data_IF_918723432620
#
_entry.id   IF_918723432620
#
_cell.length_a   1.000
_cell.length_b   1.000
_cell.length_c   1.000
_cell.angle_alpha   90.00
_cell.angle_beta   90.00
_cell.angle_gamma   90.00
#
_symmetry.space_group_name_H-M   'P 1'
#
loop_
_entity.id
_entity.type
_entity.pdbx_description
1 polymer ?
#
# COMPACT_ATOMS: atom_id res chain seq x y z
N UNK A 1 -11.87 -20.06 9.67
CA UNK A 1 -10.60 -19.49 9.96
C UNK A 1 -10.94 -19.26 11.76
N UNK A 2 -11.99 -18.51 11.44
CA UNK A 2 -12.61 -18.17 13.46
C UNK A 2 -12.52 -19.45 14.38
N UNK A 3 -12.73 -20.86 14.25
CA UNK A 3 -12.28 -21.75 14.91
C UNK A 3 -10.94 -21.80 15.43
N UNK A 4 -10.19 -21.63 13.72
CA UNK A 4 -8.75 -21.26 14.21
C UNK A 4 -8.11 -20.21 15.08
N UNK A 5 -8.51 -19.05 15.26
CA UNK A 5 -8.41 -18.44 16.03
C UNK A 5 -8.83 -18.59 17.58
N UNK A 6 -9.96 -19.28 17.71
CA UNK A 6 -10.40 -19.59 18.86
C UNK A 6 -9.32 -20.41 19.59
N UNK A 7 -8.87 -21.43 18.81
CA UNK A 7 -8.09 -22.89 19.18
C UNK A 7 -6.59 -22.02 19.67
N UNK A 8 -5.98 -21.02 18.35
CA UNK A 8 -4.84 -20.55 18.47
C UNK A 8 -4.99 -19.08 17.88
N UNK A 9 -5.00 -18.20 18.86
CA UNK A 9 -4.97 -16.94 18.62
C UNK A 9 -4.31 -16.14 17.98
N UNK A 10 -3.23 -16.59 18.46
CA UNK A 10 -1.44 -15.97 18.27
C UNK A 10 -1.30 -16.67 17.13
N UNK A 11 -1.40 -17.34 16.49
CA UNK A 11 -1.40 -17.95 15.08
C UNK A 11 -1.85 -17.51 13.85
N UNK A 12 -3.17 -17.69 14.15
CA UNK A 12 -3.98 -17.02 13.35
C UNK A 12 -4.35 -16.10 13.04
N UNK A 13 -4.85 -14.94 14.25
CA UNK A 13 -5.54 -13.54 14.01
C UNK A 13 -5.42 -13.20 12.90
N UNK A 14 -3.99 -12.56 12.89
CA UNK A 14 -3.21 -11.82 11.86
C UNK A 14 -3.54 -12.49 10.66
N UNK A 15 -3.11 -14.14 9.89
CA UNK A 15 -3.90 -14.65 8.80
C UNK A 15 -5.46 -14.33 8.47
N UNK A 16 -5.64 -14.13 9.41
CA UNK A 16 -7.60 -14.08 9.32
C UNK A 16 -7.61 -12.69 8.87
N UNK A 17 -6.59 -11.62 9.64
CA UNK A 17 -6.72 -10.35 9.18
C UNK A 17 -6.44 -10.20 7.87
N UNK A 18 -5.67 -10.45 7.41
CA UNK A 18 -4.75 -10.73 6.35
C UNK A 18 -6.33 -11.43 4.85
N UNK A 19 -6.52 -12.80 5.61
CA UNK A 19 -7.80 -13.13 4.62
C UNK A 19 -8.79 -12.16 4.41
N UNK A 20 -9.36 -11.29 5.29
CA UNK A 20 -10.21 -10.36 5.45
C UNK A 20 -10.06 -9.30 4.51
N UNK A 21 -8.91 -8.57 4.61
CA UNK A 21 -8.27 -7.69 3.87
C UNK A 21 -8.18 -7.38 2.09
N UNK A 22 -7.49 -8.99 1.83
CA UNK A 22 -7.11 -9.46 0.59
C UNK A 22 -8.02 -10.05 -0.33
N UNK A 23 -8.47 -10.84 0.30
CA UNK A 23 -9.94 -11.63 -0.20
C UNK A 23 -11.19 -11.95 0.06
N UNK A 24 -11.80 -11.38 0.91
CA UNK A 24 -12.95 -11.21 1.13
C UNK A 24 -12.97 -9.62 0.98
N UNK A 25 -12.58 -8.98 1.29
CA UNK A 25 -12.84 -7.36 1.34
C UNK A 25 -13.45 -6.83 2.70
N UNK A 26 -13.39 -7.50 3.40
CA UNK A 26 -13.98 -7.48 5.36
C UNK A 26 -13.16 -6.29 5.58
N UNK A 27 -12.99 -4.89 5.30
CA UNK A 27 -11.94 -4.31 5.98
C UNK A 27 -11.88 -3.46 6.35
N UNK A 28 -13.22 -3.53 7.17
CA UNK A 28 -13.27 -3.23 8.88
C UNK A 28 -13.26 -4.51 9.75
N UNK A 29 -13.19 -5.81 9.41
CA UNK A 29 -12.76 -6.58 10.19
C UNK A 29 -11.54 -7.16 9.82
N UNK A 30 -10.86 -6.80 8.62
CA UNK A 30 -9.50 -6.77 9.17
C UNK A 30 -8.99 -5.90 9.82
N UNK A 31 -9.49 -4.76 10.30
CA UNK A 31 -8.90 -3.56 10.88
C UNK A 31 -8.81 -4.17 12.18
N UNK A 32 -9.95 -4.77 12.92
CA UNK A 32 -10.31 -5.07 14.03
C UNK A 32 -9.05 -5.95 14.78
N UNK A 33 -9.26 -7.40 13.28
CA UNK A 33 -7.82 -8.43 13.71
C UNK A 33 -6.26 -7.68 14.10
N UNK A 34 -6.48 -6.83 12.92
CA UNK A 34 -4.46 -6.79 13.55
C UNK A 34 -4.47 -5.72 14.19
N UNK A 35 -5.35 -4.68 14.58
CA UNK A 35 -5.14 -3.72 15.45
C UNK A 35 -5.59 -4.51 17.05
N UNK A 36 -6.24 -5.58 17.09
CA UNK A 36 -5.72 -6.83 18.32
C UNK A 36 -4.74 -7.20 18.21
N UNK A 37 -4.01 -7.45 17.43
CA UNK A 37 -2.84 -8.40 16.99
C UNK A 37 -1.72 -7.11 17.60
N UNK A 38 -2.03 -6.15 17.13
CA UNK A 38 -0.57 -4.90 17.26
C UNK A 38 -1.01 -5.11 18.99
N UNK A 39 -1.96 -4.35 19.30
CA UNK A 39 -2.29 -4.29 21.20
C UNK A 39 -1.40 -5.32 21.92
N UNK A 40 -1.91 -6.46 21.10
CA UNK A 40 -1.20 -7.67 22.01
C UNK A 40 -0.11 -8.04 22.09
N UNK A 41 0.65 -7.89 20.76
CA UNK A 41 1.75 -8.66 20.19
C UNK A 41 2.95 -7.77 19.66
N UNK A 42 2.43 -6.07 19.64
CA UNK A 42 2.82 -5.56 18.67
C UNK A 42 2.82 -5.46 16.93
N UNK A 43 3.47 -4.39 16.06
CA UNK A 43 3.30 -4.22 15.16
C UNK A 43 4.68 -5.69 14.04
N UNK A 44 3.79 -6.80 13.72
CA UNK A 44 4.55 -7.26 13.32
C UNK A 44 4.47 -7.81 11.72
N UNK A 45 5.12 -8.66 11.23
CA UNK A 45 4.36 -9.12 9.66
C UNK A 45 3.62 -10.24 9.67
N UNK A 46 2.40 -10.41 8.62
CA UNK A 46 1.76 -11.69 7.98
C UNK A 46 2.25 -11.60 6.57
N UNK A 47 2.27 -12.53 5.84
CA UNK A 47 3.16 -12.16 4.56
C UNK A 47 4.37 -11.54 4.27
N UNK A 48 4.02 -10.65 3.70
CA UNK A 48 5.44 -9.84 3.24
C UNK A 48 5.47 -8.32 4.15
N UNK A 49 4.11 -8.06 4.74
CA UNK A 49 3.76 -6.52 4.92
C UNK A 49 3.68 -6.76 6.24
N UNK A 50 3.59 -5.78 7.17
CA UNK A 50 3.37 -5.26 8.76
C UNK A 50 2.11 -5.32 8.69
N UNK A 51 1.60 -5.43 10.22
CA UNK A 51 -0.06 -5.21 10.16
C UNK A 51 -0.35 -3.98 10.09
N UNK A 52 0.28 -3.31 10.40
CA UNK A 52 0.33 -1.60 9.97
C UNK A 52 0.04 -1.86 8.51
N UNK A 53 0.44 -1.68 7.80
CA UNK A 53 0.29 -1.92 6.22
C UNK A 53 -1.14 -2.07 5.82
N UNK A 54 -1.54 -3.34 6.16
CA UNK A 54 -3.07 -4.01 5.87
C UNK A 54 -4.00 -3.36 6.45
N UNK A 55 -3.68 -2.20 7.98
CA UNK A 55 -4.65 -1.15 8.83
C UNK A 55 -4.57 -0.16 7.53
N UNK A 56 -3.71 0.42 6.68
CA UNK A 56 -3.70 1.52 6.32
C UNK A 56 -4.15 1.38 4.46
N UNK A 57 -4.24 0.54 3.82
CA UNK A 57 -4.76 -0.53 3.00
C UNK A 57 -6.07 -0.34 3.05
N UNK A 58 -6.37 -0.93 4.48
CA UNK A 58 -7.94 -0.81 4.31
C UNK A 58 -8.65 0.29 4.67
N UNK A 59 -7.86 1.21 5.48
CA UNK A 59 -8.36 2.64 5.20
C UNK A 59 -8.80 3.22 4.26
N UNK A 60 -8.04 2.91 3.64
CA UNK A 60 -7.83 3.24 1.47
C UNK A 60 -9.06 3.14 0.99
N UNK A 61 -9.15 1.77 1.18
CA UNK A 61 -10.44 0.97 0.47
C UNK A 61 -11.97 1.11 1.27
N UNK A 62 -11.67 1.95 2.56
CA UNK A 62 -13.22 2.45 3.14
C UNK A 62 -12.59 4.10 2.92
N UNK A 63 -12.31 4.80 2.18
CA UNK A 63 -11.94 6.11 1.86
C UNK A 63 -11.84 6.79 3.13
N UNK A 64 -11.20 5.82 3.78
CA UNK A 64 -10.87 7.23 5.49
C UNK A 64 -9.08 7.64 4.81
N UNK A 65 -9.01 8.43 3.75
CA UNK A 65 -7.82 8.87 3.83
C UNK A 65 -6.56 9.44 5.00
N UNK A 66 -7.41 10.03 5.64
CA UNK A 66 -6.44 10.70 6.50
C UNK A 66 -5.71 9.88 7.82
N UNK A 67 -6.69 8.79 7.73
CA UNK A 67 -6.51 7.54 8.45
C UNK A 67 -5.55 6.56 8.15
N UNK A 68 -5.34 6.41 6.75
CA UNK A 68 -4.53 5.52 6.44
C UNK A 68 -3.49 6.04 6.05
N UNK A 69 -3.31 7.49 5.79
CA UNK A 69 -1.82 8.62 5.87
C UNK A 69 -1.33 8.26 7.09
N UNK A 70 -2.03 8.52 8.27
CA UNK A 70 -2.05 8.84 9.90
C UNK A 70 -1.21 6.88 9.85
N UNK A 71 -1.86 6.28 9.75
CA UNK A 71 -0.99 4.65 9.82
C UNK A 71 0.11 4.33 8.58
N UNK A 72 0.35 4.84 7.65
CA UNK A 72 1.52 4.51 6.69
C UNK A 72 2.61 5.34 7.11
N UNK A 73 2.28 6.78 7.84
CA UNK A 73 3.60 7.71 7.79
C UNK A 73 4.04 6.65 9.13
N UNK A 74 3.62 6.28 10.28
CA UNK A 74 4.03 5.68 11.47
C UNK A 74 4.61 4.40 11.40
N UNK A 75 3.90 3.72 10.42
CA UNK A 75 4.37 2.64 9.83
C UNK A 75 5.81 2.55 9.40
N UNK A 76 6.12 3.50 8.22
CA UNK A 76 7.37 3.95 7.40
C UNK A 76 8.38 4.49 8.14
N UNK A 77 7.87 5.52 9.42
CA UNK A 77 8.92 6.13 10.37
C UNK A 77 9.38 5.09 10.91
N UNK A 78 8.80 4.24 11.53
CA UNK A 78 9.41 2.66 12.70
C UNK A 78 10.12 1.64 11.50
N UNK A 79 9.57 1.28 10.75
CA UNK A 79 10.86 0.26 9.65
C UNK A 79 11.45 1.04 9.12
N UNK A 80 12.19 2.39 9.07
CA UNK A 80 13.37 3.34 8.66
C UNK A 80 13.85 2.92 9.86
N UNK A 81 13.54 3.48 11.25
CA UNK A 81 14.13 3.27 12.25
C UNK A 81 14.96 2.64 12.59
N UNK A 82 14.20 0.89 12.52
CA UNK A 82 14.65 -0.35 12.63
C UNK A 82 15.66 -0.97 11.33
N UNK A 83 15.37 -0.57 10.30
CA UNK A 83 15.69 -1.10 9.05
C UNK A 83 16.74 -0.34 8.06
N UNK A 84 16.67 0.96 8.59
CA UNK A 84 17.13 2.51 7.65
C UNK A 84 16.59 2.89 6.63
N UNK A 85 15.26 1.56 5.79
CA UNK A 85 14.66 2.29 4.81
C UNK A 85 13.38 1.37 4.89
N UNK A 86 11.99 1.87 4.33
CA UNK A 86 10.78 1.51 4.66
C UNK A 86 10.54 0.89 3.13
N UNK A 87 9.83 -0.34 2.92
CA UNK A 87 9.67 -0.93 1.98
C UNK A 87 9.10 0.26 0.38
N UNK A 88 9.00 -0.22 -0.62
CA UNK A 88 9.20 0.60 -1.91
C UNK A 88 7.22 0.47 -1.97
N UNK A 89 6.75 -0.42 -1.60
CA UNK A 89 5.10 -0.41 -1.64
C UNK A 89 4.68 0.07 -0.97
N UNK A 90 4.94 0.71 0.34
CA UNK A 90 4.91 0.60 1.62
C UNK A 90 4.87 2.70 1.29
N UNK A 91 5.71 2.93 0.58
CA UNK A 91 5.70 4.25 0.18
C UNK A 91 4.99 4.71 -0.72
N UNK A 92 4.72 3.96 -1.67
CA UNK A 92 3.28 4.07 -2.59
C UNK A 92 2.30 3.96 -2.46
N UNK A 93 1.85 3.05 -1.01
CA UNK A 93 0.46 3.28 -0.70
C UNK A 93 0.77 4.45 -0.08
N UNK A 94 1.20 5.15 1.10
CA UNK A 94 1.75 6.49 1.40
C UNK A 94 1.19 7.78 0.38
N UNK A 95 1.87 7.34 -0.55
CA UNK A 95 1.68 8.50 -1.40
C UNK A 95 0.49 8.78 -2.25
N UNK A 96 -0.16 7.20 -2.24
CA UNK A 96 -1.63 7.07 -2.53
C UNK A 96 -2.92 7.74 -1.43
N UNK A 97 -2.15 7.49 -0.43
CA UNK A 97 -3.40 8.21 0.80
C UNK A 97 -3.23 9.91 0.90
N UNK A 98 -1.96 10.41 -0.27
CA UNK A 98 -1.89 11.86 -0.36
C UNK A 98 -2.20 12.36 -1.40
N UNK A 99 -2.33 11.59 -2.58
CA UNK A 99 -3.27 11.47 -3.87
C UNK A 99 -5.02 11.61 -3.67
N UNK A 100 -5.30 10.81 -2.96
CA UNK A 100 -6.59 10.81 -2.73
C UNK A 100 -7.11 11.92 -1.96
N UNK A 101 -6.24 12.47 -1.38
CA UNK A 101 -6.36 13.80 -0.45
C UNK A 101 -5.97 15.19 -1.55
N UNK A 102 -6.28 14.62 -2.78
CA UNK A 102 -5.86 15.81 -3.79
C UNK A 102 -4.03 16.74 -2.86
N UNK A 103 -3.43 16.07 -2.38
CA UNK A 103 -2.46 16.81 -1.76
C UNK A 103 -1.27 16.30 -3.38
N UNK A 104 -1.19 16.60 -3.81
CA UNK A 104 -0.73 16.57 -5.45
C UNK A 104 1.20 16.46 -5.59
N UNK A 105 1.52 17.39 -4.72
CA UNK A 105 3.13 18.15 -4.45
C UNK A 105 3.45 16.45 -3.51
N UNK A 106 2.74 16.46 -2.22
CA UNK A 106 3.50 15.57 -0.79
C UNK A 106 3.43 14.12 -1.82
N UNK A 107 2.35 13.99 -2.67
CA UNK A 107 2.07 12.24 -2.85
C UNK A 107 3.16 12.27 -3.68
N UNK A 108 3.42 12.70 -4.86
CA UNK A 108 5.22 13.20 -6.08
C UNK A 108 6.37 12.91 -4.75
N UNK A 109 6.33 13.51 -4.12
CA UNK A 109 7.33 13.09 -2.91
C UNK A 109 7.99 12.04 -2.48
N UNK A 110 6.23 11.15 -2.05
CA UNK A 110 6.51 9.67 -1.93
C UNK A 110 6.44 8.75 -2.52
N UNK A 111 5.94 8.87 -3.99
CA UNK A 111 6.52 8.11 -5.17
C UNK A 111 7.66 8.26 -5.13
N UNK A 112 8.14 9.40 -5.80
CA UNK A 112 9.99 9.47 -5.87
C UNK A 112 10.96 8.67 -5.08
N UNK A 113 10.05 9.01 -3.82
CA UNK A 113 11.37 7.87 -2.94
C UNK A 113 10.97 5.67 -3.23
N UNK A 114 9.20 5.56 -3.72
CA UNK A 114 9.52 4.43 -3.87
C UNK A 114 10.11 4.45 -4.92
N UNK A 115 10.28 5.63 -6.32
CA UNK A 115 10.84 4.76 -7.51
C UNK A 115 11.91 5.20 -7.44
N UNK A 116 12.50 5.59 -6.13
CA UNK A 116 14.64 5.16 -5.76
C UNK A 116 14.75 4.02 -5.56
N UNK A 117 13.96 3.24 -5.33
CA UNK A 117 14.06 1.79 -4.68
C UNK A 117 13.58 0.87 -6.16
N UNK A 118 12.50 1.26 -6.66
CA UNK A 118 11.75 0.84 -7.92
C UNK A 118 11.64 1.30 -8.78
N UNK A 119 12.44 1.65 -9.92
CA UNK A 119 12.77 2.87 -11.06
C UNK A 119 11.94 2.65 -12.11
N UNK A 120 11.63 1.33 -12.42
CA UNK A 120 10.57 0.74 -13.49
C UNK A 120 8.94 1.01 -12.68
N UNK A 121 8.64 1.13 -11.56
CA UNK A 121 7.20 1.16 -10.98
C UNK A 121 6.36 1.64 -11.56
N UNK A 122 5.39 0.78 -12.32
CA UNK A 122 4.66 1.40 -13.51
C UNK A 122 3.25 2.14 -12.75
N UNK A 123 2.70 1.35 -11.49
CA UNK A 123 1.79 1.73 -11.15
C UNK A 123 2.02 2.80 -10.27
N UNK A 124 3.64 3.15 -9.96
CA UNK A 124 3.50 4.68 -9.43
C UNK A 124 4.27 5.73 -10.12
N UNK A 125 4.63 5.52 -11.58
CA UNK A 125 4.97 6.43 -12.23
C UNK A 125 3.59 6.60 -13.13
N UNK A 126 1.89 5.64 -12.85
CA UNK A 126 1.04 6.56 -13.35
C UNK A 126 0.34 7.43 -12.82
N UNK A 127 0.11 6.92 -11.52
CA UNK A 127 -0.28 8.06 -10.55
C UNK A 127 0.91 9.33 -9.94
N UNK A 128 1.95 9.55 -10.48
CA UNK A 128 3.17 10.33 -10.20
C UNK A 128 2.56 11.00 -11.42
N UNK A 129 2.11 11.14 -12.67
CA UNK A 129 2.01 11.23 -14.26
C UNK A 129 0.95 12.01 -13.56
N UNK A 130 -0.66 11.70 -13.21
CA UNK A 130 -1.57 11.81 -12.70
C UNK A 130 -1.48 13.19 -11.77
N UNK A 131 -0.84 13.59 -11.02
CA UNK A 131 -0.32 14.17 -9.98
C UNK A 131 0.24 15.45 -10.64
N UNK A 132 1.15 15.18 -11.88
CA UNK A 132 2.09 16.40 -12.65
C UNK A 132 0.64 16.90 -13.59
N UNK A 133 0.33 15.95 -13.84
CA UNK A 133 -1.20 16.85 -14.50
C UNK A 133 -2.04 17.94 -13.76
N UNK A 134 -2.26 17.24 -12.63
CA UNK A 134 -3.62 17.79 -12.67
C UNK A 134 -2.23 19.48 -11.94
N UNK A 135 -1.24 19.83 -11.34
CA UNK A 135 -0.15 20.71 -11.77
C UNK A 135 -0.30 21.36 -12.57
N UNK A 136 -0.64 21.15 -13.96
CA UNK A 136 -0.59 21.58 -14.77
C UNK A 136 0.97 21.72 -15.76
N UNK A 137 1.67 20.44 -15.28
CA UNK A 137 3.13 19.80 -15.88
C UNK A 137 2.62 19.14 -16.90
N UNK A 138 2.21 19.30 -17.93
CA UNK A 138 1.48 18.18 -19.14
C UNK A 138 2.57 17.77 -19.84
N UNK A 139 3.78 18.31 -20.27
CA UNK A 139 4.79 17.47 -21.10
C UNK A 139 5.57 16.27 -19.91
N UNK A 140 5.67 16.62 -18.60
CA UNK A 140 6.18 15.88 -17.98
C UNK A 140 5.37 14.88 -17.37
N UNK A 141 4.44 14.84 -17.56
CA UNK A 141 2.86 14.19 -17.30
C UNK A 141 2.88 12.90 -18.40
N UNK A 142 3.10 13.86 -19.35
CA UNK A 142 2.96 12.60 -21.05
C UNK A 142 3.70 11.91 -20.99
N UNK A 143 5.17 12.19 -20.72
CA UNK A 143 6.13 11.40 -20.96
C UNK A 143 6.62 10.30 -19.59
N UNK A 144 6.39 10.89 -18.41
CA UNK A 144 5.87 9.89 -17.42
C UNK A 144 5.13 8.57 -17.37
N UNK A 145 3.88 8.76 -18.28
CA UNK A 145 2.80 8.10 -18.74
C UNK A 145 2.96 7.29 -19.63
N UNK A 146 3.84 7.55 -20.79
CA UNK A 146 4.52 6.96 -22.02
C UNK A 146 5.49 5.67 -21.15
N UNK A 147 6.44 6.32 -20.35
CA UNK A 147 7.27 5.47 -19.64
C UNK A 147 6.39 4.22 -18.78
N UNK A 148 5.40 4.42 -18.28
CA UNK A 148 4.50 3.48 -17.04
C UNK A 148 4.01 2.43 -18.15
N UNK A 149 3.47 2.59 -19.40
CA UNK A 149 2.70 2.03 -19.99
C UNK A 149 3.98 0.55 -20.74
N UNK A 150 5.16 1.44 -20.90
CA UNK A 150 6.13 0.35 -21.29
C UNK A 150 6.14 -0.62 -20.32
N UNK A 151 6.58 0.17 -19.06
CA UNK A 151 7.13 -0.57 -18.49
C UNK A 151 6.31 -1.60 -18.02
N UNK A 152 4.89 -1.09 -17.71
CA UNK A 152 4.02 -1.97 -17.50
C UNK A 152 3.56 -3.11 -18.49
N UNK A 153 3.67 -3.10 -19.68
CA UNK A 153 3.76 -4.15 -20.91
C UNK A 153 5.50 -5.24 -20.54
N UNK A 154 6.31 -4.48 -19.77
CA UNK A 154 7.46 -5.42 -19.26
C UNK A 154 7.06 -5.83 -17.75
N UNK A 155 6.21 -6.03 -17.57
CA UNK A 155 5.89 -6.46 -16.28
C UNK A 155 6.05 -6.03 -14.78
N UNK A 156 6.56 -4.74 -15.26
CA UNK A 156 7.18 -3.82 -14.26
C UNK A 156 6.24 -3.18 -12.87
N UNK A 157 5.27 -4.14 -12.31
CA UNK A 157 3.79 -3.43 -12.03
C UNK A 157 3.62 -4.33 -10.39
N UNK A 158 2.89 -3.99 -9.04
CA UNK A 158 2.25 -4.72 -8.46
C UNK A 158 2.21 -6.04 -8.64
N UNK A 159 3.46 -7.02 -7.86
CA UNK A 159 3.51 -7.78 -7.74
C UNK A 159 3.89 -8.46 -6.58
N UNK A 160 2.71 -8.61 -5.89
CA UNK A 160 2.93 -9.16 -4.96
C UNK A 160 2.57 -10.70 -4.73
N UNK A 161 3.07 -11.77 -4.09
CA UNK A 161 3.03 -13.43 -4.68
C UNK A 161 1.80 -13.92 -4.70
N UNK A 162 0.80 -13.73 -4.32
CA UNK A 162 -1.04 -13.93 -3.53
C UNK A 162 -1.79 -12.82 -5.15
N UNK A 163 -1.31 -11.84 -5.73
CA UNK A 163 -1.47 -11.17 -6.76
C UNK A 163 -2.50 -12.27 -8.09
N UNK A 164 -1.51 -13.57 -8.53
CA UNK A 164 -2.63 -14.10 -9.14
C UNK A 164 -3.66 -14.43 -8.62
N UNK A 165 -4.34 -14.65 -7.29
CA UNK A 165 -5.57 -14.70 -7.12
C UNK A 165 -6.46 -14.09 -6.87
N UNK A 166 -5.70 -12.64 -5.98
CA UNK A 166 -6.53 -11.13 -6.14
C UNK A 166 -5.91 -9.98 -6.23
N UNK A 167 -6.37 -9.16 -7.02
CA UNK A 167 -5.67 -8.18 -7.60
C UNK A 167 -5.42 -6.88 -6.23
N UNK A 168 -4.09 -6.87 -5.94
CA UNK A 168 -4.06 -5.41 -5.02
C UNK A 168 -4.70 -3.84 -5.73
N UNK A 169 -5.05 -3.30 -4.44
CA UNK A 169 -5.76 -2.10 -4.82
C UNK A 169 -4.94 -0.92 -5.34
N UNK A 170 -5.26 -0.29 -6.31
CA UNK A 170 -4.71 1.17 -6.80
C UNK A 170 -3.71 0.46 -7.67
N UNK A 171 -3.77 -1.22 -7.95
CA UNK A 171 -2.42 -1.82 -9.01
C UNK A 171 -3.22 -1.46 -10.40
N UNK A 172 -2.48 -0.48 -11.77
CA UNK A 172 -2.99 -0.32 -12.65
C UNK A 172 -3.43 -1.53 -13.71
N UNK A 173 -4.17 -1.44 -14.72
CA UNK A 173 -4.59 -2.09 -15.77
C UNK A 173 -4.77 -1.37 -17.34
N UNK A 174 -3.20 -1.11 -17.23
CA UNK A 174 -3.08 -0.53 -18.91
C UNK A 174 -3.65 -0.85 -20.46
#
# INVERSE_FOLDING_TARGET
>A
LDKAVHYDEKRWLAYRGFMKCIFSKDYTGAIEDFQKCITKYGNSYEMDHTYAFYIGLSYLQLNEFEKAETIFKNDIEDQTKRMGEAHFLDLFYYGISKYEQQKWEEAIVEFDKSLKQYPEFSDVEYYKAICLARLGKKEESSSLLAKAIKDAASGYTINEANAIYETYPYKVRF
#
